data_IF_391775785191
#
_entry.id   IF_391775785191
#
_cell.length_a   1.000
_cell.length_b   1.000
_cell.length_c   1.000
_cell.angle_alpha   90.00
_cell.angle_beta   90.00
_cell.angle_gamma   90.00
#
_symmetry.space_group_name_H-M   'P 1'
#
loop_
_entity.id
_entity.type
_entity.pdbx_description
1 polymer ?
#
# COMPACT_ATOMS: atom_id res chain seq x y z
N UNK A 1 -17.84 75.55 -2.43
CA UNK A 1 -17.73 73.98 -2.10
C UNK A 1 -16.73 73.42 -1.14
N UNK A 2 -17.67 72.92 0.01
CA UNK A 2 -16.90 72.02 1.10
C UNK A 2 -17.83 70.61 1.20
N UNK A 3 -17.19 69.91 1.29
CA UNK A 3 -17.65 68.64 0.74
C UNK A 3 -17.50 67.85 2.59
N UNK A 4 -18.32 67.56 2.91
CA UNK A 4 -18.53 66.46 4.42
C UNK A 4 -17.76 65.36 4.16
N UNK A 5 -16.89 64.92 4.91
CA UNK A 5 -16.73 63.81 4.82
C UNK A 5 -17.27 62.61 5.98
N UNK A 6 -18.05 61.83 6.16
CA UNK A 6 -18.75 60.84 6.52
C UNK A 6 -17.97 60.11 7.97
N UNK A 7 -19.02 59.80 9.30
CA UNK A 7 -18.95 58.82 10.07
C UNK A 7 -18.43 57.33 9.54
N UNK A 8 -16.77 56.80 10.18
CA UNK A 8 -16.56 55.58 9.71
C UNK A 8 -17.40 54.70 11.15
N UNK A 9 -18.23 53.68 10.42
CA UNK A 9 -19.02 52.75 11.71
C UNK A 9 -17.81 52.16 12.44
N UNK A 10 -18.33 51.84 14.09
CA UNK A 10 -17.01 50.82 14.40
C UNK A 10 -17.26 49.92 14.30
N UNK A 11 -16.76 49.22 13.44
CA UNK A 11 -16.47 46.97 13.57
C UNK A 11 -16.17 46.75 14.99
N UNK A 12 -16.78 46.43 16.09
CA UNK A 12 -16.72 45.76 17.02
C UNK A 12 -15.47 44.46 16.48
N UNK A 13 -14.30 44.43 16.41
CA UNK A 13 -13.34 43.53 16.66
C UNK A 13 -12.86 42.88 18.07
N UNK A 14 -13.23 41.51 18.01
CA UNK A 14 -12.67 40.93 19.27
C UNK A 14 -11.42 40.40 18.86
N UNK A 15 -10.28 41.30 20.17
CA UNK A 15 -9.33 41.21 20.09
C UNK A 15 -8.32 39.92 20.76
N UNK A 16 -8.63 39.11 19.63
CA UNK A 16 -7.64 37.58 20.16
C UNK A 16 -6.64 37.53 20.45
N UNK A 17 -5.32 36.63 21.37
CA UNK A 17 -4.47 37.06 20.70
C UNK A 17 -4.04 36.19 19.68
N UNK A 18 -2.60 36.57 19.40
CA UNK A 18 -2.17 36.14 18.14
C UNK A 18 -1.91 34.62 18.24
N UNK A 19 -1.69 34.05 19.48
CA UNK A 19 -1.61 32.52 19.82
C UNK A 19 -2.44 31.99 19.83
N UNK A 20 -4.20 32.50 20.01
CA UNK A 20 -5.61 32.16 20.03
C UNK A 20 -5.62 31.44 18.30
N UNK A 21 -5.54 33.12 17.38
CA UNK A 21 -5.81 33.01 16.16
C UNK A 21 -4.79 31.93 15.22
N UNK A 22 -3.52 31.39 15.91
CA UNK A 22 -2.76 30.41 15.33
C UNK A 22 -3.32 29.02 15.98
N UNK A 23 -4.01 29.14 17.17
CA UNK A 23 -4.41 27.59 17.98
C UNK A 23 -5.75 27.51 17.02
N UNK A 24 -6.72 28.42 16.41
CA UNK A 24 -7.98 27.96 16.07
C UNK A 24 -7.96 27.89 14.47
N UNK A 25 -6.89 28.54 13.96
CA UNK A 25 -6.12 28.69 12.53
C UNK A 25 -6.00 26.86 12.24
N UNK A 26 -5.00 26.28 12.62
CA UNK A 26 -4.46 24.74 12.81
C UNK A 26 -5.71 24.07 12.99
N UNK A 27 -6.51 23.95 14.19
CA UNK A 27 -7.84 23.30 14.50
C UNK A 27 -8.60 23.31 13.25
N UNK A 28 -9.11 25.12 12.90
CA UNK A 28 -10.07 24.65 11.64
C UNK A 28 -9.66 23.96 10.16
N UNK A 29 -8.25 24.10 10.26
CA UNK A 29 -7.55 23.29 8.85
C UNK A 29 -7.66 22.07 9.39
N UNK A 30 -6.80 21.84 10.95
CA UNK A 30 -7.27 20.22 10.92
C UNK A 30 -8.71 19.43 10.74
N UNK A 31 -9.51 20.13 11.79
CA UNK A 31 -10.65 19.43 10.89
C UNK A 31 -11.61 19.58 9.67
N UNK A 32 -11.26 20.85 8.88
CA UNK A 32 -11.52 20.91 7.42
C UNK A 32 -10.84 19.41 6.70
N UNK A 33 -9.51 19.14 7.09
CA UNK A 33 -9.46 17.78 6.80
C UNK A 33 -9.74 16.78 7.25
N UNK A 34 -9.77 16.45 7.99
CA UNK A 34 -10.47 15.42 8.71
C UNK A 34 -12.34 15.11 7.86
N UNK A 35 -12.64 16.16 7.99
CA UNK A 35 -14.44 15.96 7.02
C UNK A 35 -14.13 15.63 5.82
N UNK A 36 -12.97 16.37 5.05
CA UNK A 36 -12.68 16.17 3.48
C UNK A 36 -12.13 14.66 3.08
N UNK A 37 -11.78 13.98 4.58
CA UNK A 37 -11.48 12.77 4.53
C UNK A 37 -12.09 11.60 5.06
N UNK A 38 -12.99 11.85 5.65
CA UNK A 38 -14.63 10.61 6.23
C UNK A 38 -15.25 11.20 4.65
N UNK A 39 -15.20 12.40 4.00
CA UNK A 39 -16.59 12.26 3.10
C UNK A 39 -16.22 11.46 2.16
N UNK A 40 -14.60 11.72 1.73
CA UNK A 40 -14.18 10.88 0.71
C UNK A 40 -13.68 9.78 0.48
N UNK A 41 -14.00 9.00 1.81
CA UNK A 41 -13.61 7.81 2.28
C UNK A 41 -13.94 6.78 1.05
N UNK A 42 -14.61 7.04 0.28
CA UNK A 42 -14.39 5.81 -1.15
C UNK A 42 -12.59 6.41 -1.54
N UNK A 43 -11.90 7.24 -2.13
CA UNK A 43 -11.58 7.34 -2.89
C UNK A 43 -9.93 7.22 -1.77
N UNK A 44 -10.19 6.46 -0.50
CA UNK A 44 -9.16 5.95 0.57
C UNK A 44 -9.37 3.93 0.30
N UNK A 45 -10.24 3.87 -0.57
CA UNK A 45 -10.15 2.53 -0.76
C UNK A 45 -9.19 1.64 -1.20
N UNK A 46 -8.53 2.40 -1.79
CA UNK A 46 -7.38 2.06 -2.30
C UNK A 46 -6.26 1.41 -1.48
N UNK A 47 -6.22 2.41 -0.63
CA UNK A 47 -4.92 2.22 0.97
C UNK A 47 -5.45 0.87 1.55
N UNK A 48 -5.20 0.03 1.78
CA UNK A 48 -5.27 -1.44 2.04
C UNK A 48 -5.37 -1.43 4.07
N UNK A 49 -6.52 -1.25 4.52
CA UNK A 49 -6.69 -1.35 5.87
C UNK A 49 -5.71 -1.92 6.53
N UNK A 50 -5.51 -2.66 6.55
CA UNK A 50 -4.41 -3.77 7.45
C UNK A 50 -2.89 -3.29 6.74
N UNK A 51 -2.94 -2.71 5.68
CA UNK A 51 -1.16 -1.71 5.48
C UNK A 51 -0.99 -0.23 6.31
N UNK A 52 -2.39 0.28 6.57
CA UNK A 52 -2.48 1.45 7.40
C UNK A 52 -2.61 0.95 9.14
N UNK A 53 -2.97 -0.03 9.39
CA UNK A 53 -3.14 -0.71 10.47
C UNK A 53 -1.93 -0.98 11.04
N UNK A 54 -1.38 -1.65 10.35
CA UNK A 54 0.30 -2.78 10.47
C UNK A 54 1.02 -0.51 10.31
N UNK A 55 0.99 0.09 9.34
CA UNK A 55 1.80 1.37 10.13
C UNK A 55 1.68 2.35 10.87
N UNK A 56 0.32 2.55 11.28
CA UNK A 56 -0.29 2.72 12.47
C UNK A 56 0.41 2.21 14.02
N UNK A 57 -0.04 0.85 14.11
CA UNK A 57 0.15 -0.17 15.39
C UNK A 57 0.63 -1.69 15.00
N UNK A 58 1.17 -1.80 13.87
CA UNK A 58 1.88 -2.92 13.65
C UNK A 58 3.45 -3.05 14.26
N UNK A 59 3.67 -3.73 14.99
CA UNK A 59 4.39 -4.42 15.20
C UNK A 59 5.79 -3.65 14.98
N UNK A 60 6.51 -2.90 16.14
CA UNK A 60 7.84 -3.05 16.44
C UNK A 60 9.00 -4.46 16.35
N UNK A 61 9.05 -4.70 15.38
CA UNK A 61 9.57 -5.77 14.47
C UNK A 61 10.36 -5.30 13.26
N UNK A 62 11.80 -5.22 13.24
CA UNK A 62 12.82 -5.25 12.31
C UNK A 62 12.45 -4.90 10.51
N UNK A 63 12.09 -3.48 11.27
CA UNK A 63 11.89 -2.73 9.24
C UNK A 63 13.04 -3.47 9.04
N UNK A 64 12.92 -3.85 7.40
CA UNK A 64 13.23 -3.95 5.92
C UNK A 64 14.64 -2.45 6.01
N UNK A 65 15.27 -2.08 7.22
CA UNK A 65 16.61 -1.25 7.37
C UNK A 65 17.50 -2.25 5.92
N UNK A 66 17.44 -1.30 4.47
CA UNK A 66 18.66 -1.50 3.38
C UNK A 66 20.08 -2.14 4.33
N UNK A 67 20.75 -3.11 4.47
CA UNK A 67 22.07 -3.28 4.64
C UNK A 67 22.34 -3.24 3.93
N UNK A 68 23.08 -1.70 3.26
CA UNK A 68 24.20 -1.53 2.09
C UNK A 68 25.26 -2.71 2.65
N UNK A 69 25.36 -3.69 2.46
CA UNK A 69 26.26 -4.62 3.24
C UNK A 69 26.27 -6.28 3.42
N UNK A 70 24.62 -6.45 3.68
CA UNK A 70 24.34 -7.90 4.15
C UNK A 70 24.66 -8.90 2.98
N UNK A 71 25.71 -10.06 3.04
CA UNK A 71 25.59 -11.38 2.81
C UNK A 71 24.56 -11.61 2.15
N UNK A 72 24.42 -12.56 1.05
CA UNK A 72 23.47 -12.73 0.36
C UNK A 72 22.58 -14.09 1.45
N UNK A 73 23.70 -14.31 1.89
CA UNK A 73 23.03 -15.91 3.06
C UNK A 73 22.10 -15.13 4.34
N UNK A 74 22.45 -13.63 4.68
CA UNK A 74 21.98 -13.12 5.73
C UNK A 74 20.18 -12.68 5.26
N UNK A 75 20.13 -12.51 3.95
CA UNK A 75 18.80 -12.16 3.36
C UNK A 75 18.13 -13.11 3.23
N UNK A 76 18.50 -14.21 2.64
CA UNK A 76 17.98 -15.93 2.74
C UNK A 76 17.19 -15.92 4.11
N UNK A 77 18.28 -16.25 5.22
CA UNK A 77 18.00 -16.46 6.47
C UNK A 77 16.76 -15.74 7.00
N UNK A 78 17.04 -13.97 7.03
CA UNK A 78 15.68 -13.64 7.10
C UNK A 78 14.31 -13.93 6.89
N UNK A 79 13.88 -14.39 5.60
CA UNK A 79 13.00 -14.97 4.42
C UNK A 79 12.70 -16.54 5.39
N UNK A 80 13.75 -17.01 5.55
CA UNK A 80 13.58 -18.50 6.10
C UNK A 80 12.62 -18.18 7.64
N UNK A 81 13.24 -17.08 8.51
CA UNK A 81 12.69 -17.11 9.68
C UNK A 81 11.29 -16.52 9.60
N UNK A 82 10.92 -15.05 8.42
CA UNK A 82 9.55 -15.13 8.14
C UNK A 82 9.06 -16.04 7.72
N UNK A 83 9.07 -17.00 6.62
CA UNK A 83 7.93 -18.18 6.37
C UNK A 83 7.65 -19.10 7.31
N UNK A 84 8.57 -19.29 8.24
CA UNK A 84 8.76 -19.99 9.55
C UNK A 84 7.49 -19.28 10.70
N UNK A 85 7.43 -18.08 10.78
CA UNK A 85 6.70 -17.18 11.68
C UNK A 85 5.21 -17.67 11.13
N UNK A 86 5.67 -17.63 9.99
CA UNK A 86 3.66 -17.39 9.55
C UNK A 86 3.06 -18.59 9.30
N UNK A 87 4.17 -19.86 9.13
CA UNK A 87 3.78 -21.04 9.28
C UNK A 87 3.43 -21.63 10.48
N UNK A 88 4.12 -20.88 11.46
CA UNK A 88 3.67 -21.31 13.11
C UNK A 88 2.68 -20.92 13.21
N UNK A 89 2.36 -19.50 13.33
CA UNK A 89 0.99 -18.34 13.56
C UNK A 89 -0.40 -18.97 12.88
N UNK A 90 0.02 -19.39 11.90
CA UNK A 90 -1.73 -20.32 11.26
C UNK A 90 -2.01 -18.97 10.94
N UNK A 91 -1.92 -17.53 10.75
CA UNK A 91 -2.25 -16.42 10.21
C UNK A 91 -2.33 -16.25 8.25
N UNK A 92 -1.84 -16.79 8.00
CA UNK A 92 -1.27 -16.61 6.55
C UNK A 92 -3.06 -16.61 6.01
N UNK A 93 -2.63 -15.52 5.46
CA UNK A 93 -3.95 -14.87 4.47
C UNK A 93 -3.91 -15.65 3.23
N UNK A 94 -4.93 -16.53 2.77
CA UNK A 94 -5.64 -17.50 2.07
C UNK A 94 -5.79 -15.99 1.05
N UNK A 95 -5.21 -16.84 -0.51
CA UNK A 95 -5.48 -15.72 -1.41
C UNK A 95 -6.68 -16.20 -2.38
N UNK A 96 -7.65 -15.00 -2.60
CA UNK A 96 -9.06 -15.41 -2.90
C UNK A 96 -9.10 -16.03 -4.86
N UNK A 97 -10.06 -16.86 -4.94
CA UNK A 97 -10.04 -17.71 -6.33
C UNK A 97 -9.90 -16.40 -7.10
N UNK A 98 -9.58 -16.85 -8.31
CA UNK A 98 -9.67 -16.30 -9.77
C UNK A 98 -10.71 -15.96 -10.10
N UNK A 99 -11.71 -14.98 -10.93
CA UNK A 99 -13.23 -14.73 -10.94
C UNK A 99 -13.51 -15.45 -11.98
N UNK A 100 -14.59 -16.26 -11.85
CA UNK A 100 -15.00 -16.65 -13.30
C UNK A 100 -15.29 -16.28 -14.58
N UNK A 101 -15.03 -15.16 -14.90
CA UNK A 101 -15.35 -14.22 -16.27
C UNK A 101 -14.25 -13.57 -16.38
N UNK A 102 -13.09 -14.15 -16.72
CA UNK A 102 -11.68 -13.78 -17.11
C UNK A 102 -10.96 -14.42 -18.28
N UNK A 103 -10.88 -13.76 -19.62
CA UNK A 103 -10.13 -14.26 -20.55
C UNK A 103 -8.61 -14.80 -20.25
N UNK A 104 -8.07 -16.12 -20.40
CA UNK A 104 -7.23 -16.83 -20.39
C UNK A 104 -6.37 -16.64 -21.66
N UNK A 105 -4.60 -16.43 -21.08
CA UNK A 105 -3.63 -16.51 -22.52
C UNK A 105 -2.65 -17.94 -21.86
N UNK A 106 -2.40 -18.73 -23.11
CA UNK A 106 -1.18 -19.62 -23.01
C UNK A 106 -1.67 -20.98 -22.06
N UNK A 107 -3.25 -20.78 -21.36
CA UNK A 107 -3.77 -21.28 -20.65
C UNK A 107 -5.08 -21.43 -20.53
N UNK A 108 -5.72 -22.85 -20.09
CA UNK A 108 -7.20 -22.93 -19.68
C UNK A 108 -7.46 -22.39 -18.35
N UNK A 109 -8.47 -22.25 -18.01
CA UNK A 109 -8.91 -21.59 -16.79
C UNK A 109 -8.43 -21.96 -15.80
N UNK A 110 -7.44 -21.49 -15.05
CA UNK A 110 -7.02 -22.39 -13.79
C UNK A 110 -7.45 -22.24 -12.37
N UNK A 111 -7.43 -23.10 -11.29
CA UNK A 111 -8.13 -22.80 -10.18
C UNK A 111 -6.81 -23.20 -9.45
N UNK A 112 -7.01 -22.05 -7.84
CA UNK A 112 -5.58 -21.56 -6.84
C UNK A 112 -5.84 -22.87 -6.28
N UNK A 113 -7.11 -23.21 -5.63
CA UNK A 113 -7.55 -24.24 -5.08
C UNK A 113 -6.97 -25.65 -5.60
N UNK A 114 -7.31 -25.75 -6.66
CA UNK A 114 -7.58 -27.35 -7.48
C UNK A 114 -5.94 -27.36 -7.88
N UNK A 115 -5.81 -26.85 -8.77
CA UNK A 115 -4.87 -27.19 -10.13
C UNK A 115 -3.50 -26.44 -9.93
N UNK A 116 -3.20 -25.22 -8.78
CA UNK A 116 -2.36 -25.01 -8.44
C UNK A 116 -1.81 -25.32 -6.34
N UNK A 117 -2.39 -26.15 -6.60
CA UNK A 117 -2.02 -26.53 -4.52
C UNK A 117 -0.75 -27.22 -4.83
N UNK A 118 0.09 -26.98 -3.58
CA UNK A 118 0.71 -27.14 -3.37
C UNK A 118 2.60 -26.99 -4.35
N UNK A 119 1.95 -25.89 -4.38
CA UNK A 119 2.97 -24.53 -5.50
C UNK A 119 3.23 -23.83 -5.34
N UNK A 120 4.44 -23.50 -5.08
CA UNK A 120 5.37 -21.97 -5.46
C UNK A 120 4.61 -21.43 -6.55
N UNK A 121 3.71 -20.02 -6.06
CA UNK A 121 3.19 -18.97 -7.14
C UNK A 121 3.67 -17.80 -7.09
N UNK A 122 4.30 -17.17 -8.05
CA UNK A 122 3.98 -15.95 -8.66
C UNK A 122 3.56 -14.95 -9.01
N UNK A 123 2.82 -14.07 -8.48
CA UNK A 123 1.40 -13.22 -9.46
C UNK A 123 2.27 -12.07 -9.68
N UNK A 124 2.44 -11.70 -10.96
CA UNK A 124 3.14 -10.49 -11.38
C UNK A 124 1.71 -10.13 -11.86
N UNK A 125 1.47 -8.37 -11.25
CA UNK A 125 0.27 -7.70 -11.64
C UNK A 125 1.00 -6.32 -12.94
N UNK A 126 0.87 -6.77 -13.71
CA UNK A 126 1.77 -6.00 -14.90
C UNK A 126 0.21 -5.76 -16.27
N UNK A 127 0.87 -4.40 -16.92
CA UNK A 127 0.09 -4.18 -18.23
C UNK A 127 0.90 -3.71 -19.20
N UNK A 128 0.79 -4.18 -20.70
CA UNK A 128 1.61 -3.90 -21.98
C UNK A 128 2.33 -2.56 -21.86
N UNK A 129 1.85 -1.43 -21.39
CA UNK A 129 2.32 -0.21 -22.27
C UNK A 129 3.08 0.43 -20.58
N UNK A 130 3.60 -0.06 -19.33
CA UNK A 130 3.94 0.02 -18.48
C UNK A 130 5.89 -0.45 -18.49
N UNK A 131 6.81 0.94 -18.38
CA UNK A 131 7.79 0.78 -18.60
C UNK A 131 8.76 -0.55 -17.49
N UNK A 132 8.06 -0.41 -16.29
CA UNK A 132 8.63 -0.78 -15.22
C UNK A 132 7.88 -2.01 -14.96
N UNK A 133 6.98 -2.70 -15.97
CA UNK A 133 6.75 -4.09 -15.91
C UNK A 133 7.83 -4.92 -17.12
N UNK A 134 8.18 -4.05 -18.62
CA UNK A 134 8.51 -4.90 -19.67
C UNK A 134 10.55 -5.13 -18.94
N UNK A 135 10.84 -4.20 -17.91
CA UNK A 135 12.13 -4.37 -16.80
C UNK A 135 12.13 -5.51 -16.61
N UNK A 136 11.00 -6.12 -16.21
CA UNK A 136 11.06 -7.59 -14.84
C UNK A 136 10.62 -8.52 -15.87
N UNK A 137 10.05 -8.32 -17.05
CA UNK A 137 10.12 -9.65 -18.04
C UNK A 137 11.30 -10.90 -18.07
N UNK A 138 12.35 -10.13 -18.62
CA UNK A 138 13.45 -10.77 -18.77
C UNK A 138 13.89 -11.77 -17.65
N UNK A 139 13.75 -11.49 -15.88
CA UNK A 139 14.07 -11.63 -14.92
C UNK A 139 12.83 -13.03 -14.60
N UNK A 140 12.06 -12.35 -14.92
CA UNK A 140 10.60 -13.55 -15.14
C UNK A 140 11.07 -15.07 -15.88
N UNK A 141 11.34 -14.49 -17.47
CA UNK A 141 11.55 -15.85 -18.18
C UNK A 141 12.95 -16.24 -17.49
N UNK A 142 13.89 -16.17 -16.86
CA UNK A 142 15.18 -16.53 -16.75
C UNK A 142 14.56 -17.54 -15.05
N UNK A 143 13.57 -17.01 -14.35
CA UNK A 143 12.92 -17.89 -13.32
C UNK A 143 12.17 -18.65 -13.97
N UNK A 144 11.85 -18.99 -14.79
CA UNK A 144 10.59 -20.14 -15.37
C UNK A 144 11.70 -21.29 -15.85
N UNK A 145 12.68 -20.50 -16.89
CA UNK A 145 13.96 -21.66 -17.04
C UNK A 145 14.30 -22.29 -16.17
N UNK A 146 14.98 -21.61 -15.13
CA UNK A 146 15.76 -21.92 -13.72
C UNK A 146 14.59 -22.76 -13.28
N UNK A 147 13.48 -22.98 -13.16
CA UNK A 147 12.21 -23.67 -12.33
C UNK A 147 11.82 -24.73 -12.36
N UNK A 148 11.15 -24.65 -14.05
CA UNK A 148 10.70 -25.53 -14.88
C UNK A 148 10.49 -26.84 -14.42
N UNK A 149 12.08 -27.42 -14.18
CA UNK A 149 11.88 -28.61 -13.72
C UNK A 149 11.85 -29.37 -12.29
N UNK A 150 11.33 -28.35 -11.29
CA UNK A 150 11.63 -28.21 -9.93
C UNK A 150 10.13 -28.88 -9.41
N UNK A 151 10.36 -29.80 -8.61
CA UNK A 151 8.89 -30.34 -8.14
C UNK A 151 8.26 -29.06 -7.27
N UNK A 152 7.52 -28.73 -8.45
CA UNK A 152 6.47 -28.12 -7.27
C UNK A 152 6.55 -26.60 -7.36
N UNK A 153 7.35 -26.20 -8.26
CA UNK A 153 7.06 -24.83 -9.18
C UNK A 153 6.17 -24.81 -9.95
N UNK A 154 5.67 -23.64 -9.89
CA UNK A 154 4.80 -23.32 -11.35
C UNK A 154 5.07 -21.72 -11.03
N UNK A 155 5.52 -20.90 -12.14
CA UNK A 155 5.55 -19.65 -12.19
C UNK A 155 4.08 -18.96 -12.48
#
# INVERSE_FOLDING_TARGET
>A
MNYHCGTFEKYQGHLGSRRDVLRYGSLGIAVSCLLFTITNWKALQYASPKAIWNLLFGVSGNSFIRNEGASSSSRVKQFVNYISDLESRGTATSVPEFPSKLDWLNTAPLKLSRDLKGKVLLLDFWTYCCINCMHVLPDLEFLEEKYKDMPGSVL
#
